data_IF_461483016249
#
_entry.id   IF_461483016249
#
_cell.length_a   1.000
_cell.length_b   1.000
_cell.length_c   1.000
_cell.angle_alpha   90.00
_cell.angle_beta   90.00
_cell.angle_gamma   90.00
#
_symmetry.space_group_name_H-M   'P 1'
#
loop_
_entity.id
_entity.type
_entity.pdbx_description
1 polymer ?
#
# COMPACT_ATOMS: atom_id res chain seq x y z
N UNK A 1 -9.86 -4.97 48.02
CA UNK A 1 -10.27 -4.80 46.90
C UNK A 1 -10.42 -5.81 45.84
N UNK A 2 -11.79 -6.07 45.12
CA UNK A 2 -11.70 -7.22 44.80
C UNK A 2 -10.66 -7.65 43.38
N UNK A 3 -10.81 -8.59 43.17
CA UNK A 3 -9.89 -8.96 41.68
C UNK A 3 -10.58 -8.64 40.39
N UNK A 4 -11.38 -7.82 40.50
CA UNK A 4 -12.47 -7.18 39.00
C UNK A 4 -12.03 -5.96 38.64
N UNK A 5 -11.42 -5.16 39.28
CA UNK A 5 -10.92 -4.20 38.61
C UNK A 5 -10.06 -3.49 37.92
N UNK A 6 -8.82 -4.88 37.49
CA UNK A 6 -7.79 -4.84 36.84
C UNK A 6 -8.35 -4.42 35.07
N UNK A 7 -8.87 -2.94 34.60
CA UNK A 7 -8.92 -2.60 33.28
C UNK A 7 -7.79 -2.72 32.66
N UNK A 8 -7.40 -3.81 32.13
CA UNK A 8 -6.32 -4.30 31.21
C UNK A 8 -6.13 -5.47 31.11
N UNK A 9 -6.22 -6.48 29.73
CA UNK A 9 -5.58 -7.19 29.46
C UNK A 9 -4.44 -7.35 30.02
N UNK A 10 -3.76 -8.36 30.42
CA UNK A 10 -2.12 -8.49 30.96
C UNK A 10 -1.06 -8.18 29.26
N UNK A 11 -0.41 -7.58 29.37
CA UNK A 11 0.29 -7.51 28.45
C UNK A 11 0.78 -8.49 27.99
N UNK A 12 1.23 -9.43 28.58
CA UNK A 12 1.23 -10.82 28.25
C UNK A 12 0.23 -11.63 27.39
N UNK A 13 -1.05 -11.06 27.39
CA UNK A 13 -2.25 -11.53 26.93
C UNK A 13 -2.16 -10.94 25.12
N UNK A 14 -1.27 -10.06 24.46
CA UNK A 14 -0.84 -9.41 23.42
C UNK A 14 0.14 -10.39 22.50
N UNK A 15 0.32 -11.69 23.54
CA UNK A 15 1.89 -12.17 22.37
C UNK A 15 0.98 -13.90 22.64
N UNK A 16 1.48 -14.65 21.51
CA UNK A 16 0.93 -15.67 21.08
C UNK A 16 1.37 -16.60 22.55
N UNK A 17 0.44 -17.66 22.52
CA UNK A 17 0.89 -18.86 23.28
C UNK A 17 2.44 -19.50 22.57
N UNK A 18 2.41 -19.65 21.66
CA UNK A 18 3.53 -20.49 20.41
C UNK A 18 4.83 -19.22 20.80
N UNK A 19 5.07 -17.89 20.64
CA UNK A 19 5.92 -16.92 21.04
C UNK A 19 6.31 -17.44 22.29
N UNK A 20 5.76 -17.37 23.61
CA UNK A 20 5.63 -17.64 24.88
C UNK A 20 6.72 -18.72 25.19
N UNK A 21 6.13 -19.98 24.33
CA UNK A 21 6.64 -21.34 24.64
C UNK A 21 7.99 -21.08 23.86
N UNK A 22 7.88 -20.60 22.58
CA UNK A 22 9.30 -20.45 21.76
C UNK A 22 10.68 -19.67 22.54
N UNK A 23 9.89 -18.69 23.03
CA UNK A 23 10.89 -17.68 24.23
C UNK A 23 11.43 -18.91 25.28
N UNK A 24 10.59 -19.76 25.86
CA UNK A 24 11.04 -20.81 26.70
C UNK A 24 11.71 -21.55 26.67
N UNK A 25 11.47 -22.09 25.54
CA UNK A 25 11.61 -23.40 25.50
C UNK A 25 11.94 -23.56 23.69
N UNK A 26 12.84 -23.03 23.18
CA UNK A 26 13.44 -23.04 21.80
C UNK A 26 13.67 -24.28 21.30
N UNK A 27 13.31 -25.03 20.87
CA UNK A 27 14.14 -26.48 20.13
C UNK A 27 15.08 -26.68 19.09
N UNK A 28 15.39 -25.40 18.11
CA UNK A 28 16.15 -25.26 17.33
C UNK A 28 17.29 -24.41 17.90
N UNK A 29 17.29 -23.79 19.07
CA UNK A 29 18.98 -22.88 19.67
C UNK A 29 20.02 -23.92 19.82
N UNK A 30 20.98 -23.66 19.30
CA UNK A 30 22.54 -23.95 19.39
C UNK A 30 23.02 -23.98 18.03
N UNK A 31 24.06 -24.61 17.78
CA UNK A 31 25.33 -24.55 17.00
C UNK A 31 25.62 -26.13 16.40
N UNK A 32 25.53 -25.81 15.04
CA UNK A 32 25.87 -27.19 14.37
C UNK A 32 27.93 -26.73 13.88
N UNK A 33 28.41 -28.08 14.51
CA UNK A 33 30.08 -27.94 14.37
C UNK A 33 30.54 -28.71 12.75
N UNK A 34 31.74 -28.56 12.37
CA UNK A 34 32.06 -29.14 11.25
C UNK A 34 31.95 -30.43 11.60
N UNK A 35 32.02 -31.27 12.54
CA UNK A 35 32.29 -32.54 12.89
C UNK A 35 30.70 -32.92 12.21
N UNK A 36 29.49 -31.96 12.63
CA UNK A 36 28.31 -32.64 12.55
C UNK A 36 28.20 -32.40 11.87
N UNK A 37 28.45 -31.40 10.98
CA UNK A 37 28.05 -31.48 9.43
C UNK A 37 28.35 -32.33 8.42
N UNK A 38 29.85 -32.80 8.78
CA UNK A 38 30.40 -33.81 7.88
C UNK A 38 30.07 -35.42 8.34
N UNK A 39 29.02 -35.46 9.68
CA UNK A 39 28.24 -36.35 9.77
C UNK A 39 27.48 -36.95 8.94
N UNK A 40 26.71 -35.54 8.72
CA UNK A 40 25.42 -35.33 7.73
C UNK A 40 25.71 -35.50 6.69
N UNK A 41 27.07 -35.61 6.35
CA UNK A 41 26.86 -35.47 4.71
C UNK A 41 27.15 -34.42 3.93
N UNK A 42 26.79 -32.70 4.58
CA UNK A 42 26.28 -31.53 4.29
C UNK A 42 27.28 -30.57 4.35
N UNK A 43 27.50 -29.40 3.73
CA UNK A 43 28.25 -28.34 4.36
C UNK A 43 27.55 -27.10 5.19
N UNK A 44 28.76 -27.22 6.23
CA UNK A 44 28.23 -26.32 6.88
C UNK A 44 28.13 -24.62 6.15
N UNK A 45 27.39 -24.00 6.48
CA UNK A 45 27.30 -22.47 5.99
C UNK A 45 26.89 -21.90 8.04
N UNK A 46 27.25 -20.31 8.12
CA UNK A 46 27.25 -19.92 9.02
C UNK A 46 26.55 -18.38 8.83
N UNK A 47 25.72 -17.43 9.14
CA UNK A 47 25.37 -16.35 8.84
C UNK A 47 25.05 -15.57 10.35
N UNK A 48 25.32 -14.19 10.40
CA UNK A 48 25.29 -13.79 11.10
C UNK A 48 24.34 -11.92 10.55
N UNK A 49 23.63 -12.00 11.28
CA UNK A 49 22.94 -10.84 10.86
C UNK A 49 22.18 -9.83 12.48
N UNK A 50 22.09 -8.77 12.39
CA UNK A 50 21.52 -7.92 13.69
C UNK A 50 21.40 -6.60 13.36
N UNK A 51 20.50 -5.86 14.11
CA UNK A 51 19.37 -4.86 14.10
C UNK A 51 20.58 -3.89 14.93
N UNK A 52 21.27 -2.70 14.52
CA UNK A 52 21.56 -1.56 15.60
C UNK A 52 20.35 -0.76 16.58
N UNK A 53 19.59 -0.73 15.86
CA UNK A 53 18.28 0.17 16.28
C UNK A 53 17.59 -0.78 17.62
N UNK A 54 17.98 -1.89 17.47
CA UNK A 54 17.04 -2.56 19.10
C UNK A 54 18.16 -3.58 19.83
N UNK A 55 19.19 -3.48 18.88
CA UNK A 55 20.21 -4.49 19.62
C UNK A 55 20.02 -5.77 19.89
N UNK A 56 19.07 -6.44 18.61
CA UNK A 56 19.06 -7.90 18.63
C UNK A 56 20.00 -8.33 17.59
N UNK A 57 20.35 -9.93 17.48
CA UNK A 57 21.55 -10.25 16.70
C UNK A 57 21.12 -11.54 16.81
N UNK A 58 21.00 -12.28 15.21
CA UNK A 58 21.25 -13.85 15.11
C UNK A 58 22.37 -13.98 14.58
N UNK A 59 22.49 -15.55 14.10
CA UNK A 59 23.86 -16.35 14.03
C UNK A 59 23.01 -17.65 13.29
N UNK A 60 22.49 -17.96 12.36
CA UNK A 60 22.13 -19.17 11.92
C UNK A 60 23.25 -20.02 10.99
N UNK A 61 22.83 -21.23 11.57
CA UNK A 61 23.78 -22.23 11.10
C UNK A 61 22.96 -23.26 10.05
N UNK A 62 23.49 -23.68 8.98
CA UNK A 62 22.57 -24.46 8.54
C UNK A 62 23.54 -25.69 7.76
N UNK A 63 23.03 -26.78 7.91
CA UNK A 63 23.95 -27.95 7.17
C UNK A 63 23.35 -28.27 5.91
N UNK A 64 24.01 -28.19 4.46
CA UNK A 64 23.35 -28.15 3.35
C UNK A 64 24.21 -29.49 2.67
N UNK A 65 23.26 -30.54 2.40
CA UNK A 65 23.29 -31.25 0.76
C UNK A 65 23.88 -30.74 0.04
N UNK A 66 25.43 -30.66 -0.51
CA UNK A 66 25.70 -30.04 -2.06
C UNK A 66 24.80 -30.43 -2.99
N UNK A 67 24.85 -32.31 -2.54
CA UNK A 67 23.81 -32.44 -4.11
C UNK A 67 22.41 -32.42 -4.73
N UNK A 68 21.58 -31.60 -3.56
CA UNK A 68 19.95 -31.79 -3.43
C UNK A 68 19.67 -30.15 -2.60
N UNK A 69 20.77 -29.35 -2.62
CA UNK A 69 20.89 -28.06 -2.02
C UNK A 69 19.82 -28.15 -0.88
N UNK A 70 19.51 -29.31 -0.14
CA UNK A 70 18.64 -29.41 0.66
C UNK A 70 18.92 -29.11 2.04
N UNK A 71 18.63 -28.41 2.89
CA UNK A 71 19.07 -28.29 4.46
C UNK A 71 18.69 -29.17 5.49
N UNK A 72 19.70 -29.82 5.65
CA UNK A 72 19.14 -31.35 6.25
C UNK A 72 19.49 -30.82 7.83
N UNK A 73 19.64 -29.54 8.82
CA UNK A 73 20.04 -29.30 9.72
C UNK A 73 20.17 -27.81 9.68
N UNK A 74 18.73 -27.12 10.54
CA UNK A 74 19.09 -25.57 10.97
C UNK A 74 18.99 -25.11 12.30
N UNK A 75 19.78 -24.78 12.75
CA UNK A 75 20.18 -23.98 14.07
C UNK A 75 20.85 -22.70 14.28
N UNK A 76 20.25 -22.19 15.43
CA UNK A 76 20.60 -20.81 15.70
C UNK A 76 20.88 -20.55 16.84
N UNK A 77 21.58 -19.28 16.57
CA UNK A 77 21.92 -18.48 18.58
C UNK A 77 21.49 -16.97 18.46
N UNK A 78 20.68 -16.43 19.32
CA UNK A 78 20.03 -15.31 19.19
C UNK A 78 20.59 -14.22 20.51
N UNK A 79 20.91 -13.36 20.10
CA UNK A 79 20.79 -12.64 21.26
C UNK A 79 19.59 -11.21 21.10
N UNK A 80 18.73 -11.08 22.25
CA UNK A 80 18.10 -9.99 22.05
C UNK A 80 16.65 -10.17 22.99
N UNK A 81 15.50 -9.63 22.37
CA UNK A 81 14.49 -9.80 22.92
C UNK A 81 14.05 -10.99 23.00
N UNK A 82 12.56 -11.85 24.08
CA UNK A 82 12.35 -12.79 23.34
C UNK A 82 11.50 -12.72 22.42
N UNK A 83 11.12 -11.95 21.83
CA UNK A 83 10.50 -12.15 20.47
C UNK A 83 11.52 -12.66 19.14
N UNK A 84 12.69 -12.07 19.56
CA UNK A 84 13.82 -12.75 18.58
C UNK A 84 14.36 -13.95 18.40
N UNK A 85 14.58 -14.39 20.15
CA UNK A 85 14.32 -16.21 20.05
C UNK A 85 13.55 -16.77 19.39
N UNK A 86 12.05 -16.50 19.84
CA UNK A 86 10.71 -16.68 19.32
C UNK A 86 11.03 -16.98 17.44
N UNK A 87 10.96 -15.40 17.49
CA UNK A 87 11.02 -15.68 15.70
C UNK A 87 12.47 -16.63 14.83
N UNK A 88 13.47 -16.75 15.55
CA UNK A 88 14.44 -17.41 15.27
C UNK A 88 14.29 -18.59 15.33
N UNK A 89 14.02 -19.22 15.89
CA UNK A 89 13.20 -20.70 16.57
C UNK A 89 12.38 -20.96 15.46
N UNK A 90 11.53 -19.91 15.29
CA UNK A 90 10.35 -20.62 14.16
C UNK A 90 10.79 -20.67 12.63
N UNK A 91 11.87 -19.11 12.47
CA UNK A 91 12.72 -19.54 11.56
C UNK A 91 13.19 -20.82 11.12
N UNK A 92 14.24 -21.18 12.06
CA UNK A 92 15.06 -22.59 12.25
C UNK A 92 14.31 -23.37 11.99
N UNK A 93 13.32 -23.78 12.04
CA UNK A 93 11.94 -24.95 11.90
C UNK A 93 11.63 -24.94 10.45
N UNK A 94 11.19 -23.57 10.15
CA UNK A 94 10.62 -23.50 8.43
C UNK A 94 11.94 -23.63 7.53
N UNK A 95 13.12 -23.38 7.94
CA UNK A 95 14.23 -23.62 6.85
C UNK A 95 14.67 -25.27 6.77
N UNK A 96 14.35 -25.44 7.68
CA UNK A 96 14.41 -27.43 7.71
C UNK A 96 14.19 -28.31 6.97
N UNK A 97 15.04 -29.15 6.05
CA UNK A 97 13.79 -29.81 5.19
C UNK A 97 13.58 -29.25 3.75
N UNK A 98 13.77 -28.22 3.37
CA UNK A 98 13.80 -27.48 2.32
C UNK A 98 14.96 -27.08 1.50
N UNK A 99 14.89 -26.40 0.10
CA UNK A 99 15.96 -26.71 -0.60
C UNK A 99 16.74 -24.66 -0.40
N UNK A 100 17.82 -24.45 -0.49
CA UNK A 100 18.19 -23.40 -0.15
C UNK A 100 17.25 -22.40 -0.85
N UNK A 101 16.95 -22.76 -2.56
CA UNK A 101 15.62 -21.79 -3.34
C UNK A 101 14.21 -21.68 -2.70
N UNK A 102 14.19 -22.74 -1.79
CA UNK A 102 12.82 -22.64 -0.96
C UNK A 102 12.94 -21.87 0.38
N UNK A 103 13.88 -21.82 0.70
CA UNK A 103 14.52 -21.23 2.02
C UNK A 103 14.18 -19.60 2.08
N UNK A 104 14.73 -19.25 0.56
CA UNK A 104 14.99 -17.82 0.04
C UNK A 104 13.45 -17.03 0.02
N UNK A 105 12.48 -17.86 0.01
CA UNK A 105 10.91 -17.24 -0.35
C UNK A 105 10.54 -17.47 0.87
N UNK A 106 11.26 -17.96 2.00
CA UNK A 106 9.98 -17.84 3.39
C UNK A 106 10.21 -16.07 3.61
N UNK A 107 8.94 -15.57 4.08
CA UNK A 107 9.47 -13.85 4.41
C UNK A 107 8.92 -13.32 6.11
N UNK A 108 9.56 -12.71 6.23
CA UNK A 108 8.65 -12.50 7.62
C UNK A 108 7.59 -12.57 8.06
N UNK A 109 6.33 -12.29 7.06
CA UNK A 109 5.09 -12.78 6.76
C UNK A 109 4.88 -14.45 7.34
N UNK A 110 5.73 -15.16 7.03
CA UNK A 110 5.59 -16.34 6.94
C UNK A 110 6.01 -17.09 7.85
N UNK A 111 7.06 -16.41 8.54
CA UNK A 111 7.78 -16.09 10.31
C UNK A 111 6.58 -16.29 11.14
N UNK A 112 6.08 -15.27 11.41
CA UNK A 112 4.85 -14.53 11.70
C UNK A 112 3.42 -15.44 12.06
N UNK A 113 3.18 -15.79 11.02
CA UNK A 113 2.16 -16.79 10.78
C UNK A 113 2.44 -18.09 11.21
N UNK A 114 3.60 -18.99 11.34
CA UNK A 114 4.16 -19.68 12.10
C UNK A 114 4.11 -19.60 13.59
N UNK A 115 4.12 -18.65 14.12
CA UNK A 115 4.00 -17.60 15.39
C UNK A 115 2.58 -17.75 15.90
N UNK A 116 1.68 -17.57 15.30
CA UNK A 116 0.06 -17.80 15.64
C UNK A 116 -0.59 -18.48 16.09
N UNK A 117 -1.13 -18.41 17.14
CA UNK A 117 -2.55 -19.63 17.96
C UNK A 117 -3.72 -19.09 16.83
N UNK A 118 -4.08 -18.06 16.14
CA UNK A 118 -5.34 -18.06 15.39
C UNK A 118 -4.27 -17.73 14.15
N UNK A 119 -4.99 -17.89 12.44
CA UNK A 119 -5.03 -16.94 11.72
C UNK A 119 -4.94 -16.16 11.61
N UNK A 120 -6.18 -15.36 12.19
CA UNK A 120 -6.56 -13.97 11.62
C UNK A 120 -5.99 -13.03 12.74
N UNK A 121 -5.34 -13.58 14.22
CA UNK A 121 -4.66 -12.89 15.24
C UNK A 121 -3.24 -12.52 15.00
N UNK A 122 -2.70 -11.56 15.22
CA UNK A 122 -1.10 -11.73 14.83
C UNK A 122 -0.66 -12.07 16.31
N UNK A 123 0.40 -12.47 16.04
CA UNK A 123 1.44 -13.17 16.91
C UNK A 123 1.96 -12.69 17.57
N UNK A 124 2.51 -11.33 17.43
CA UNK A 124 3.06 -10.26 18.65
C UNK A 124 2.07 -8.84 18.30
N UNK A 125 2.40 -7.96 19.09
CA UNK A 125 2.37 -6.56 18.69
C UNK A 125 2.49 -5.87 18.05
N UNK A 126 2.22 -5.04 17.00
CA UNK A 126 2.67 -4.17 16.12
C UNK A 126 4.49 -4.28 16.09
N UNK A 127 4.43 -3.42 17.43
CA UNK A 127 5.90 -3.06 17.43
C UNK A 127 6.83 -4.01 17.45
N UNK A 128 6.67 -5.24 17.48
CA UNK A 128 7.55 -6.57 17.55
C UNK A 128 7.55 -7.14 16.57
N UNK A 129 7.34 -6.40 15.42
CA UNK A 129 7.31 -7.24 14.00
C UNK A 129 8.72 -7.20 13.61
N UNK A 130 9.59 -6.59 13.75
CA UNK A 130 10.82 -6.24 13.32
C UNK A 130 11.54 -7.56 13.48
N UNK A 131 11.35 -8.53 14.48
CA UNK A 131 11.71 -9.67 14.80
C UNK A 131 12.03 -10.64 14.04
N UNK A 132 11.08 -10.69 13.10
CA UNK A 132 10.42 -11.36 12.04
C UNK A 132 11.22 -11.13 10.98
N UNK A 133 11.30 -9.41 10.94
CA UNK A 133 11.93 -9.39 9.88
C UNK A 133 13.41 -9.68 9.57
N UNK A 134 14.35 -9.92 10.65
CA UNK A 134 15.60 -9.78 11.41
C UNK A 134 15.80 -11.42 10.74
N UNK A 135 14.94 -12.24 11.27
CA UNK A 135 14.77 -13.64 10.32
C UNK A 135 14.76 -14.28 9.14
N UNK A 136 14.15 -13.20 8.26
CA UNK A 136 14.14 -13.12 6.82
C UNK A 136 15.48 -12.81 6.19
N UNK A 137 16.31 -11.53 7.12
CA UNK A 137 17.42 -11.05 6.81
C UNK A 137 18.66 -12.29 6.15
N UNK A 138 18.69 -12.96 7.69
CA UNK A 138 19.73 -14.07 7.93
C UNK A 138 19.51 -15.20 7.07
N UNK A 139 18.02 -15.73 7.15
CA UNK A 139 18.31 -16.83 6.03
C UNK A 139 18.39 -16.23 4.42
N UNK A 140 18.45 -14.78 3.78
CA UNK A 140 18.84 -14.47 2.52
C UNK A 140 20.45 -14.55 2.55
N UNK A 141 21.37 -14.20 4.07
CA UNK A 141 22.40 -13.55 4.23
C UNK A 141 23.30 -15.23 4.35
N UNK A 142 22.65 -16.21 4.96
CA UNK A 142 22.93 -17.58 4.70
C UNK A 142 22.78 -18.45 3.18
N UNK A 143 21.96 -17.75 2.35
CA UNK A 143 21.96 -18.43 0.82
C UNK A 143 22.58 -17.66 -0.19
N UNK A 144 22.69 -16.48 0.48
CA UNK A 144 24.21 -15.94 -0.19
C UNK A 144 25.58 -16.39 -0.33
N UNK A 145 25.61 -16.93 0.94
CA UNK A 145 27.15 -16.91 1.40
C UNK A 145 27.46 -18.96 0.67
N UNK A 146 25.71 -19.71 0.86
CA UNK A 146 26.05 -20.85 0.24
C UNK A 146 26.10 -20.45 -1.46
N UNK A 147 25.69 -19.38 -2.01
CA UNK A 147 25.90 -19.81 -3.52
C UNK A 147 26.62 -18.55 -4.10
N UNK A 148 27.40 -18.27 -3.40
CA UNK A 148 28.59 -17.41 -3.81
C UNK A 148 28.33 -15.89 -4.53
N UNK A 149 26.63 -15.57 -3.81
CA UNK A 149 26.50 -14.21 -4.34
C UNK A 149 26.06 -13.27 -3.80
N UNK A 150 26.14 -11.87 -4.42
CA UNK A 150 25.87 -11.12 -3.58
C UNK A 150 23.92 -11.25 -2.42
N UNK A 151 23.17 -10.56 -1.95
CA UNK A 151 22.76 -10.64 -0.99
C UNK A 151 21.29 -9.72 -1.70
N UNK A 152 21.77 -9.17 -2.33
CA UNK A 152 21.11 -8.38 -2.80
C UNK A 152 20.52 -8.92 -4.39
N UNK A 153 21.07 -9.87 -4.31
CA UNK A 153 20.53 -10.19 -5.75
C UNK A 153 19.25 -11.22 -5.35
N UNK A 154 18.98 -11.21 -4.46
CA UNK A 154 17.56 -11.99 -3.98
C UNK A 154 16.39 -11.00 -3.84
N UNK A 155 16.81 -8.97 -4.18
CA UNK A 155 16.02 -8.38 -3.97
C UNK A 155 15.79 -7.86 -4.89
N UNK A 156 14.42 -7.91 -6.28
CA UNK A 156 14.73 -7.56 -7.55
C UNK A 156 13.67 -6.40 -7.55
N UNK A 157 13.53 -5.68 -6.38
CA UNK A 157 12.89 -4.88 -6.33
C UNK A 157 12.75 -3.41 -5.14
N UNK A 158 12.67 -2.44 -5.29
CA UNK A 158 13.35 -1.71 -3.67
C UNK A 158 12.05 -1.64 -2.83
N UNK A 159 12.77 -2.00 -1.79
CA UNK A 159 11.81 -2.39 -0.43
C UNK A 159 11.34 -0.48 -0.03
N UNK A 160 10.42 -0.50 0.33
CA UNK A 160 9.89 0.70 0.92
C UNK A 160 9.85 0.74 2.01
N UNK A 161 9.07 -0.17 2.95
CA UNK A 161 9.09 -0.83 3.89
C UNK A 161 9.07 -2.35 4.67
N UNK A 162 10.50 -2.20 4.87
CA UNK A 162 11.00 -3.39 5.70
C UNK A 162 10.04 -4.28 6.59
N UNK A 163 9.29 -3.52 7.29
CA UNK A 163 8.23 -3.91 8.18
C UNK A 163 6.94 -4.89 7.52
N UNK A 164 6.81 -4.73 6.48
CA UNK A 164 5.35 -5.35 5.84
C UNK A 164 5.91 -5.64 4.27
N UNK A 165 7.36 -5.87 4.39
CA UNK A 165 8.42 -6.11 2.86
C UNK A 165 6.96 -5.51 1.46
N UNK A 166 6.68 -4.44 2.03
CA UNK A 166 6.16 -4.01 0.58
C UNK A 166 7.27 -3.14 -0.60
N UNK A 167 7.20 -3.03 -1.43
CA UNK A 167 8.01 -2.48 -2.50
C UNK A 167 7.43 -1.03 -3.06
N UNK A 168 8.25 -0.83 -3.54
CA UNK A 168 8.20 0.73 -4.07
C UNK A 168 7.04 0.29 -5.72
N UNK A 169 7.37 -0.24 -6.16
CA UNK A 169 6.54 -1.14 -7.12
C UNK A 169 4.60 -1.98 -7.31
N UNK A 170 4.98 -2.53 -5.42
CA UNK A 170 3.72 -2.83 -5.09
C UNK A 170 2.80 -1.42 -4.62
N UNK A 171 3.50 -0.65 -4.46
CA UNK A 171 2.85 0.75 -3.78
C UNK A 171 2.35 1.48 -5.04
N UNK A 172 2.82 1.78 -6.13
CA UNK A 172 2.61 2.25 -7.03
C UNK A 172 1.68 1.57 -8.11
N UNK A 173 1.51 0.46 -7.85
CA UNK A 173 0.38 -0.71 -8.62
C UNK A 173 -0.72 -0.17 -7.97
N UNK A 174 -0.86 -0.03 -6.49
CA UNK A 174 -1.97 -0.62 -5.89
C UNK A 174 -2.03 1.11 -5.39
N UNK A 175 -1.61 2.52 -5.85
CA UNK A 175 -2.44 3.60 -5.81
C UNK A 175 -3.21 3.56 -6.87
N UNK A 176 -2.40 2.83 -8.59
CA UNK A 176 -3.26 3.28 -9.81
C UNK A 176 -4.37 2.42 -9.54
N UNK A 177 -3.91 1.43 -9.32
CA UNK A 177 -5.14 0.25 -9.38
C UNK A 177 -6.56 0.47 -8.69
N UNK A 178 -6.19 1.25 -7.35
CA UNK A 178 -7.81 2.15 -6.82
C UNK A 178 -7.83 2.94 -6.64
N UNK A 179 -7.14 3.85 -7.32
CA UNK A 179 -7.27 5.72 -7.44
C UNK A 179 -6.83 6.48 -5.48
N UNK A 180 -6.27 5.31 -4.89
CA UNK A 180 -5.64 5.93 -3.54
C UNK A 180 -5.02 7.63 -3.86
N UNK A 181 -5.59 8.03 -2.37
CA UNK A 181 -5.48 9.43 -2.11
C UNK A 181 -4.58 9.62 -1.10
N UNK A 182 -4.63 8.69 -0.41
CA UNK A 182 -4.08 9.27 1.40
C UNK A 182 -2.70 7.75 1.26
N UNK A 183 -2.10 7.98 2.30
CA UNK A 183 -1.62 6.98 2.75
C UNK A 183 -2.15 6.02 3.76
N UNK A 184 -3.35 6.55 4.55
CA UNK A 184 -3.31 5.86 5.01
C UNK A 184 -4.28 4.58 4.44
N UNK A 185 -4.61 4.92 3.32
CA UNK A 185 -5.43 3.90 2.24
C UNK A 185 -4.04 3.61 1.55
N UNK A 186 -2.93 3.91 1.29
CA UNK A 186 -1.52 3.08 1.11
C UNK A 186 -1.92 1.86 1.80
N UNK A 187 -1.78 2.31 3.54
CA UNK A 187 -1.47 1.18 4.59
C UNK A 187 -2.75 0.38 4.39
N UNK A 188 -4.01 0.44 4.72
CA UNK A 188 -4.90 -0.15 4.34
C UNK A 188 -4.75 -1.55 3.55
N UNK A 189 -4.51 -1.59 2.76
CA UNK A 189 -4.22 -2.24 1.37
C UNK A 189 -2.75 -2.89 1.06
N UNK A 190 -1.81 -2.16 1.59
CA UNK A 190 -0.69 -2.87 1.36
C UNK A 190 0.28 -3.04 3.00
N UNK A 191 -0.16 -2.57 4.13
CA UNK A 191 -0.22 -2.64 5.39
C UNK A 191 1.58 -1.78 5.53
N UNK A 192 1.95 -1.50 4.51
CA UNK A 192 3.48 -0.12 4.50
C UNK A 192 2.95 0.78 5.45
N UNK A 193 3.73 1.02 6.43
CA UNK A 193 3.57 1.91 7.69
C UNK A 193 2.74 1.38 9.05
N UNK A 194 1.92 0.61 8.59
CA UNK A 194 0.99 -0.04 9.56
C UNK A 194 1.94 -0.35 11.41
N UNK A 195 3.18 -0.25 11.13
CA UNK A 195 4.50 -0.89 12.02
C UNK A 195 4.81 0.15 12.70
N UNK A 196 6.35 -0.03 12.44
CA UNK A 196 7.35 1.22 12.75
C UNK A 196 6.50 2.70 12.12
N UNK A 197 6.07 2.26 11.20
CA UNK A 197 5.22 4.21 10.72
C UNK A 197 6.89 4.97 10.31
N UNK A 198 8.00 4.08 10.01
CA UNK A 198 9.22 5.49 9.55
C UNK A 198 9.13 5.43 7.80
N UNK A 199 8.37 4.37 6.77
CA UNK A 199 8.40 4.66 5.85
C UNK A 199 7.22 5.97 5.42
N UNK A 200 6.10 6.37 6.56
CA UNK A 200 5.64 6.97 6.10
C UNK A 200 5.77 8.54 5.69
N UNK A 201 6.46 9.23 6.71
CA UNK A 201 6.72 10.43 6.12
C UNK A 201 8.33 10.72 7.43
N UNK A 202 9.22 11.42 7.13
CA UNK A 202 10.11 12.07 7.49
C UNK A 202 10.50 12.06 9.42
N UNK A 203 11.26 11.83 10.38
CA UNK A 203 10.72 11.82 11.38
C UNK A 203 10.09 10.77 12.08
N UNK A 204 10.23 9.69 11.37
CA UNK A 204 9.61 7.89 11.84
C UNK A 204 10.76 7.58 12.64
N UNK A 205 10.61 6.03 13.49
CA UNK A 205 11.86 5.27 14.17
C UNK A 205 13.18 5.51 13.19
N UNK A 206 13.14 5.51 12.11
CA UNK A 206 14.42 5.28 11.50
C UNK A 206 14.09 6.42 10.06
N UNK A 207 15.25 6.69 9.54
CA UNK A 207 15.72 7.59 8.24
C UNK A 207 15.15 6.61 7.05
N UNK A 208 14.61 7.29 5.90
CA UNK A 208 14.73 6.23 4.73
C UNK A 208 15.01 7.69 3.89
N UNK A 209 15.08 6.35 2.63
CA UNK A 209 15.30 7.54 1.15
C UNK A 209 14.22 7.96 0.53
N UNK A 210 13.13 7.17 0.38
CA UNK A 210 11.44 7.45 0.19
C UNK A 210 10.80 7.21 1.11
N UNK A 211 9.74 8.28 0.95
CA UNK A 211 8.83 8.50 1.97
C UNK A 211 7.38 8.07 0.91
N UNK A 212 6.26 7.51 1.94
CA UNK A 212 5.00 6.93 1.25
C UNK A 212 4.16 8.10 0.63
N UNK A 213 4.42 9.29 1.74
CA UNK A 213 3.97 10.82 1.24
C UNK A 213 4.30 11.12 -0.50
N UNK A 214 5.91 10.94 -0.31
CA UNK A 214 5.98 11.24 -1.67
C UNK A 214 6.00 10.61 -2.85
N UNK A 215 6.30 9.23 -2.68
CA UNK A 215 5.37 8.25 -3.98
C UNK A 215 4.09 8.52 -4.13
N UNK A 216 3.22 8.71 -2.89
CA UNK A 216 1.61 9.06 -3.35
C UNK A 216 1.83 9.93 -4.35
N UNK A 217 2.23 11.61 -3.79
CA UNK A 217 2.06 12.36 -4.81
C UNK A 217 2.45 12.41 -5.92
N UNK A 218 3.94 11.97 -6.49
CA UNK A 218 4.74 11.18 -7.56
C UNK A 218 3.65 10.59 -8.74
N UNK A 219 2.78 9.11 -8.13
CA UNK A 219 2.30 8.53 -8.86
C UNK A 219 0.91 9.14 -9.18
N UNK A 220 0.48 10.28 -8.19
CA UNK A 220 -0.90 11.04 -8.36
C UNK A 220 -0.68 11.65 -9.56
N UNK A 221 0.23 12.63 -9.04
CA UNK A 221 0.85 13.50 -10.46
C UNK A 221 1.21 12.92 -11.95
N UNK A 222 1.30 11.97 -11.89
CA UNK A 222 1.45 10.84 -12.87
C UNK A 222 0.13 10.47 -13.95
N UNK A 223 -0.37 10.20 -12.74
CA UNK A 223 -2.17 9.83 -13.34
C UNK A 223 -2.14 11.24 -13.82
N UNK A 224 -3.14 12.30 -13.11
CA UNK A 224 -3.10 13.08 -13.52
C UNK A 224 -2.68 13.57 -14.86
N UNK A 225 -1.74 13.89 -15.34
CA UNK A 225 -0.60 13.58 -16.39
C UNK A 225 -1.19 12.74 -17.26
N UNK A 226 -1.32 11.60 -17.28
CA UNK A 226 -1.86 10.68 -18.10
C UNK A 226 -3.19 10.98 -18.23
N UNK A 227 -4.30 11.21 -17.51
CA UNK A 227 -5.13 11.46 -17.69
C UNK A 227 -5.71 13.03 -18.98
N UNK A 228 -4.73 13.64 -18.34
CA UNK A 228 -4.77 14.93 -19.34
C UNK A 228 -4.37 15.03 -20.82
N UNK A 229 -3.51 13.79 -21.03
CA UNK A 229 -2.75 13.64 -22.30
C UNK A 229 -4.00 12.67 -22.81
N UNK A 230 -5.07 11.44 -22.16
CA UNK A 230 -5.86 10.45 -22.69
C UNK A 230 -7.26 11.78 -22.99
N UNK A 231 -7.72 12.77 -22.99
CA UNK A 231 -8.53 13.84 -22.85
C UNK A 231 -8.29 14.69 -24.03
N UNK A 232 -6.85 14.95 -24.16
CA UNK A 232 -6.74 15.72 -25.29
C UNK A 232 -6.16 14.89 -26.51
N UNK A 233 -5.58 13.42 -26.96
CA UNK A 233 -6.02 12.42 -27.59
C UNK A 233 -7.52 12.37 -27.89
N UNK A 234 -8.33 11.50 -26.97
CA UNK A 234 -9.50 11.83 -27.54
C UNK A 234 -10.88 12.74 -27.81
N UNK A 235 -10.19 13.99 -27.21
CA UNK A 235 -10.58 15.34 -28.41
C UNK A 235 -10.29 15.14 -29.86
N UNK A 236 -9.18 14.93 -30.12
CA UNK A 236 -8.18 14.84 -31.08
C UNK A 236 -8.83 14.02 -32.43
N UNK A 237 -9.64 12.88 -31.73
CA UNK A 237 -10.19 11.74 -32.32
C UNK A 237 -11.35 11.81 -32.81
N UNK A 238 -12.25 12.61 -32.34
CA UNK A 238 -13.27 13.33 -32.65
C UNK A 238 -14.49 12.42 -31.40
N UNK A 239 -14.29 11.51 -30.37
CA UNK A 239 -14.61 10.55 -29.86
C UNK A 239 -14.69 10.83 -28.11
N UNK A 240 -15.20 11.79 -27.98
CA UNK A 240 -15.04 11.66 -26.52
C UNK A 240 -16.63 12.16 -25.81
N UNK A 241 -17.01 10.68 -25.45
CA UNK A 241 -17.96 11.39 -24.84
C UNK A 241 -18.21 12.03 -23.09
N UNK A 242 -19.06 12.65 -22.75
CA UNK A 242 -19.12 13.60 -22.04
C UNK A 242 -18.56 13.82 -20.44
N UNK A 243 -18.30 12.69 -19.79
CA UNK A 243 -18.27 12.19 -19.09
C UNK A 243 -16.75 11.91 -19.12
N UNK A 244 -15.85 11.61 -20.20
CA UNK A 244 -14.38 11.56 -20.37
C UNK A 244 -13.79 12.83 -20.64
N UNK A 245 -14.38 14.26 -21.14
CA UNK A 245 -14.19 15.60 -21.19
C UNK A 245 -13.72 16.05 -19.68
N UNK A 246 -12.38 16.63 -19.94
CA UNK A 246 -11.88 17.65 -18.91
C UNK A 246 -13.10 18.56 -18.39
N UNK A 247 -13.11 19.28 -17.63
CA UNK A 247 -13.75 20.52 -17.02
C UNK A 247 -13.83 21.85 -18.54
N UNK A 248 -12.98 21.65 -18.58
CA UNK A 248 -12.97 22.33 -19.84
C UNK A 248 -13.49 22.48 -21.01
N UNK A 249 -13.25 21.58 -21.73
CA UNK A 249 -13.79 20.87 -22.90
C UNK A 249 -15.12 20.68 -22.57
N UNK A 250 -15.71 20.24 -21.32
CA UNK A 250 -16.98 20.49 -20.95
C UNK A 250 -17.67 21.45 -21.22
N UNK A 251 -17.22 22.99 -20.37
CA UNK A 251 -17.42 24.00 -20.36
C UNK A 251 -17.65 24.27 -21.66
N UNK A 252 -16.83 24.15 -22.82
CA UNK A 252 -16.51 24.75 -23.61
C UNK A 252 -17.79 23.96 -24.85
N UNK A 253 -18.14 22.87 -24.65
CA UNK A 253 -19.08 22.09 -25.04
C UNK A 253 -20.59 22.47 -24.62
N UNK A 254 -20.39 22.86 -23.46
CA UNK A 254 -21.75 23.45 -22.85
C UNK A 254 -22.07 24.92 -23.21
N UNK A 255 -20.96 25.79 -23.59
CA UNK A 255 -21.22 26.54 -23.98
C UNK A 255 -21.45 27.07 -25.15
N UNK A 256 -20.86 25.99 -26.36
CA UNK A 256 -21.29 25.86 -27.98
C UNK A 256 -23.08 25.85 -27.50
N UNK A 257 -23.51 24.56 -26.96
CA UNK A 257 -24.78 24.52 -27.16
C UNK A 257 -25.54 25.95 -27.13
N UNK A 258 -24.77 26.45 -25.67
CA UNK A 258 -25.79 27.66 -25.03
C UNK A 258 -25.65 28.59 -26.03
N UNK A 259 -24.69 28.91 -27.09
CA UNK A 259 -24.20 29.80 -27.61
C UNK A 259 -25.50 29.75 -28.62
N UNK A 260 -25.70 28.55 -29.45
CA UNK A 260 -26.15 28.46 -30.13
C UNK A 260 -28.04 28.34 -30.00
N UNK A 261 -28.40 27.28 -28.84
CA UNK A 261 -29.66 27.50 -28.81
C UNK A 261 -30.52 28.09 -27.76
N UNK A 262 -29.57 28.71 -26.78
CA UNK A 262 -30.16 29.46 -25.46
C UNK A 262 -30.08 31.12 -25.22
N UNK A 263 -29.06 31.60 -25.63
CA UNK A 263 -28.28 32.84 -25.30
C UNK A 263 -29.56 33.38 -26.67
N UNK A 264 -29.41 33.08 -28.09
CA UNK A 264 -30.29 34.12 -28.97
C UNK A 264 -31.70 34.24 -28.48
N UNK A 265 -32.29 33.27 -27.59
CA UNK A 265 -33.51 33.39 -27.37
C UNK A 265 -33.57 34.72 -26.15
N UNK A 266 -32.78 34.18 -25.17
CA UNK A 266 -32.61 34.93 -23.73
C UNK A 266 -32.50 36.56 -24.38
N UNK A 267 -31.33 36.98 -25.10
CA UNK A 267 -31.35 38.18 -25.51
C UNK A 267 -32.35 38.65 -26.46
N UNK A 268 -33.29 37.95 -27.38
CA UNK A 268 -34.32 38.94 -28.16
C UNK A 268 -34.98 39.35 -26.63
N UNK A 269 -34.95 38.81 -25.25
CA UNK A 269 -36.04 39.09 -24.60
C UNK A 269 -35.25 40.47 -23.58
N UNK A 270 -33.81 40.78 -23.92
CA UNK A 270 -33.24 41.51 -23.40
C UNK A 270 -32.03 41.10 -22.17
N UNK A 271 -32.37 40.11 -21.72
CA UNK A 271 -31.34 38.91 -21.10
C UNK A 271 -30.33 38.48 -21.15
N UNK A 272 -29.69 37.95 -20.57
CA UNK A 272 -28.44 36.69 -21.22
C UNK A 272 -27.96 35.49 -20.00
N UNK A 273 -27.10 35.01 -20.09
CA UNK A 273 -26.69 34.34 -18.99
C UNK A 273 -25.38 33.95 -18.95
N UNK A 274 -24.67 33.76 -18.21
CA UNK A 274 -23.08 32.91 -18.10
C UNK A 274 -22.79 31.67 -16.65
N UNK A 275 -21.87 30.99 -17.39
CA UNK A 275 -21.46 29.95 -16.38
C UNK A 275 -20.56 30.36 -15.61
N UNK A 276 -21.07 29.57 -14.33
CA UNK A 276 -19.93 30.08 -13.14
C UNK A 276 -19.08 28.67 -12.86
N UNK A 277 -19.51 27.64 -12.64
CA UNK A 277 -19.17 26.40 -12.21
C UNK A 277 -19.14 25.55 -12.58
N UNK A 278 -19.08 24.30 -13.22
CA UNK A 278 -19.36 22.55 -13.41
C UNK A 278 -18.70 21.73 -12.04
N UNK A 279 -19.63 21.16 -11.59
CA UNK A 279 -19.17 20.24 -10.10
C UNK A 279 -20.12 19.30 -10.52
N UNK A 280 -19.11 17.77 -10.37
CA UNK A 280 -19.11 16.55 -10.85
C UNK A 280 -20.03 15.68 -9.31
N UNK A 281 -20.99 15.57 -9.59
CA UNK A 281 -21.85 14.88 -8.19
C UNK A 281 -22.33 13.96 -8.77
N UNK A 282 -21.54 13.06 -8.80
CA UNK A 282 -22.12 11.61 -10.13
C UNK A 282 -23.34 10.90 -8.78
N UNK A 283 -24.01 10.78 -10.42
CA UNK A 283 -24.22 10.28 -11.25
C UNK A 283 -24.42 11.98 -12.30
N UNK A 284 -24.55 12.98 -11.01
CA UNK A 284 -24.95 13.99 -11.93
C UNK A 284 -24.18 15.29 -12.44
N UNK A 285 -23.77 16.16 -13.44
CA UNK A 285 -23.36 17.16 -13.49
C UNK A 285 -24.08 18.40 -13.05
N UNK A 286 -23.68 19.04 -12.27
CA UNK A 286 -24.20 20.37 -11.63
C UNK A 286 -23.56 21.21 -12.14
N UNK A 287 -24.54 22.29 -13.45
CA UNK A 287 -23.92 23.74 -14.04
C UNK A 287 -24.26 25.06 -12.91
N UNK A 288 -23.87 25.28 -12.70
CA UNK A 288 -23.92 26.64 -12.16
C UNK A 288 -23.45 27.66 -12.86
N UNK A 289 -25.21 28.40 -13.11
CA UNK A 289 -25.40 29.77 -14.14
C UNK A 289 -25.84 30.76 -13.35
N UNK A 290 -25.21 31.82 -13.97
CA UNK A 290 -25.98 33.23 -13.62
C UNK A 290 -26.59 33.99 -14.36
N UNK A 291 -28.04 34.28 -14.34
CA UNK A 291 -28.75 35.33 -15.38
C UNK A 291 -28.18 36.83 -15.20
N UNK A 292 -28.20 37.40 -16.46
CA UNK A 292 -27.48 38.89 -16.91
C UNK A 292 -28.90 39.49 -17.38
N UNK A 293 -28.96 40.67 -16.92
CA UNK A 293 -29.66 41.81 -17.71
C UNK A 293 -31.53 41.42 -17.40
N UNK A 294 -32.24 41.59 -18.36
CA UNK A 294 -34.02 41.20 -18.12
C UNK A 294 -34.07 39.73 -17.78
N UNK A 295 -33.00 38.75 -17.33
CA UNK A 295 -33.25 37.61 -16.85
C UNK A 295 -33.12 37.83 -15.29
N UNK A 296 -32.03 38.87 -14.93
CA UNK A 296 -31.95 38.59 -13.57
C UNK A 296 -33.31 39.06 -13.07
N UNK A 297 -33.69 38.18 -12.02
CA UNK A 297 -35.06 38.45 -11.08
C UNK A 297 -36.20 38.54 -12.11
N UNK A 298 -35.93 37.67 -13.19
CA UNK A 298 -37.59 37.59 -13.67
C UNK A 298 -38.41 36.08 -12.84
N UNK A 299 -39.59 36.39 -13.05
CA UNK A 299 -40.31 35.22 -12.50
C UNK A 299 -40.75 33.62 -13.07
N UNK A 300 -40.46 34.01 -14.11
CA UNK A 300 -39.76 32.72 -15.33
C UNK A 300 -38.37 32.43 -15.62
N UNK A 301 -37.37 33.01 -14.44
CA UNK A 301 -36.07 32.83 -14.80
C UNK A 301 -35.85 31.36 -13.90
N UNK A 302 -36.46 31.38 -12.88
CA UNK A 302 -36.35 30.12 -11.75
C UNK A 302 -37.40 29.02 -12.19
N UNK A 303 -37.91 28.99 -13.31
CA UNK A 303 -39.23 28.21 -13.18
C UNK A 303 -38.98 27.90 -14.92
N UNK A 304 -39.53 28.06 -15.50
CA UNK A 304 -39.73 27.83 -16.92
C UNK A 304 -38.56 27.78 -17.80
N UNK A 305 -37.32 28.67 -17.90
CA UNK A 305 -36.12 29.34 -18.89
C UNK A 305 -34.99 28.88 -18.09
N UNK A 306 -35.19 27.82 -17.22
CA UNK A 306 -34.11 27.50 -16.02
C UNK A 306 -34.23 25.56 -16.65
N UNK A 307 -35.65 25.15 -16.52
CA UNK A 307 -36.00 24.04 -17.36
C UNK A 307 -35.88 23.94 -18.59
N UNK A 308 -36.18 24.97 -19.24
CA UNK A 308 -36.01 24.96 -20.80
C UNK A 308 -34.23 24.83 -21.15
N UNK A 309 -33.55 25.23 -20.51
CA UNK A 309 -32.25 24.76 -20.16
C UNK A 309 -31.39 23.57 -20.01
N UNK A 310 -31.52 23.43 -18.79
CA UNK A 310 -31.43 21.41 -18.66
C UNK A 310 -31.80 21.24 -19.39
N UNK A 311 -33.16 21.27 -20.05
CA UNK A 311 -33.48 20.26 -21.12
C UNK A 311 -32.78 20.45 -22.56
N UNK A 312 -32.54 21.33 -22.94
CA UNK A 312 -31.41 21.71 -24.16
C UNK A 312 -30.11 20.35 -23.76
N UNK A 313 -29.50 20.96 -22.58
CA UNK A 313 -28.23 20.70 -22.60
C UNK A 313 -28.39 18.93 -22.44
N UNK A 314 -29.18 18.56 -21.55
CA UNK A 314 -30.12 17.00 -21.47
C UNK A 314 -29.97 15.91 -22.83
N UNK A 315 -30.56 17.00 -23.89
CA UNK A 315 -31.12 16.71 -25.07
C UNK A 315 -29.33 16.27 -26.00
N UNK A 316 -28.66 17.26 -25.66
CA UNK A 316 -27.67 17.81 -26.50
C UNK A 316 -25.79 17.09 -26.31
N UNK A 317 -25.94 17.38 -24.81
CA UNK A 317 -24.32 16.90 -24.22
C UNK A 317 -24.34 16.00 -23.62
N UNK A 318 -25.49 15.61 -22.62
CA UNK A 318 -25.40 15.08 -21.87
C UNK A 318 -26.87 14.55 -20.70
N UNK A 319 -27.44 13.20 -20.40
CA UNK A 319 -28.59 13.37 -19.77
C UNK A 319 -28.96 13.86 -18.31
N UNK A 320 -27.40 13.19 -17.94
CA UNK A 320 -27.06 13.74 -16.12
C UNK A 320 -26.65 15.37 -15.98
N UNK A 321 -26.86 16.06 -16.79
CA UNK A 321 -26.68 17.54 -16.68
C UNK A 321 -27.57 17.52 -15.41
N UNK A 322 -27.50 18.62 -14.60
CA UNK A 322 -28.35 19.85 -13.79
C UNK A 322 -28.18 21.11 -13.77
N UNK A 323 -29.12 21.72 -13.68
CA UNK A 323 -28.79 23.65 -14.09
C UNK A 323 -29.11 24.42 -13.12
N UNK A 324 -28.39 24.58 -12.22
CA UNK A 324 -28.66 25.17 -10.76
C UNK A 324 -28.42 27.23 -11.26
N UNK A 325 -29.15 27.93 -10.90
CA UNK A 325 -29.30 29.50 -10.92
C UNK A 325 -28.35 29.76 -9.40
N UNK A 326 -27.73 30.97 -9.68
CA UNK A 326 -27.36 31.34 -8.49
C UNK A 326 -27.48 33.08 -8.23
#
# INVERSE_FOLDING_TARGET
>A
MAKNDLISGSIWDEYSNQVIRRMDDPTHQGEITEERAKELGGKLIIADFGAESCGDAVRLYWCIEEGTNKILESKFKSFGCGTAIASSDAMAELCEGKTVDEAVKITNIDVEKALRDHPDVPAVPPQKMHCSVMAYDVIKKAAATYKGVDMESFETEVIICECARVTLGTIQEVIKLNDLKSVEEITDYTKAGAFCKSCIKPGGHEEKDIYLVDILNDVRAEMEQDKLKEAADASAAGSSTFDKMTIVQRIKTIDEVLDADIRPMLMMDGGNMEIIDIKENIPFYDLYIRYLGACNGCASGDTGTLYAIESVLKQKVDENIRVLPI
#
